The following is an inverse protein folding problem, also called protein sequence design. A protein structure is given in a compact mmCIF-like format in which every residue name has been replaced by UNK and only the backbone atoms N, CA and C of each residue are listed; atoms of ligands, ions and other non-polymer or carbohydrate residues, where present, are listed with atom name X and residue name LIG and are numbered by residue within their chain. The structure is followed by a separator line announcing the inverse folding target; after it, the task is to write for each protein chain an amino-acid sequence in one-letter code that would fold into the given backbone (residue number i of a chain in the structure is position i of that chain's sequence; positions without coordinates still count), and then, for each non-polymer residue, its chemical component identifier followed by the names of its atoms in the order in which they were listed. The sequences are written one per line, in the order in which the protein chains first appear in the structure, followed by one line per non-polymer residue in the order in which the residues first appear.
data_IF_180431101733
#
_entry.id   IF_180431101733
#
_cell.length_a   1.000
_cell.length_b   1.000
_cell.length_c   1.000
_cell.angle_alpha   90.00
_cell.angle_beta   90.00
_cell.angle_gamma   90.00
#
_symmetry.space_group_name_H-M   'P 1'
#
loop_
_entity.id
_entity.type
_entity.pdbx_description
1 polymer ?
#
# COMPACT_ATOMS: atom_id res chain seq x y z
N UNK A 1 -3.36 22.55 -8.69
CA UNK A 1 -1.82 21.91 -8.10
C UNK A 1 -1.65 20.95 -8.99
N UNK A 2 -0.72 20.83 -9.55
CA UNK A 2 -0.06 19.73 -11.00
C UNK A 2 0.98 18.89 -9.99
N UNK A 3 0.60 17.90 -9.50
CA UNK A 3 1.58 17.04 -9.42
C UNK A 3 2.78 16.25 -10.36
N UNK A 4 4.03 16.87 -9.89
CA UNK A 4 5.26 16.46 -10.55
C UNK A 4 6.15 15.43 -9.90
N UNK A 5 5.76 14.24 -10.32
CA UNK A 5 6.26 12.88 -10.12
C UNK A 5 7.39 12.55 -11.24
N UNK A 6 8.78 13.23 -10.58
CA UNK A 6 10.22 12.82 -11.66
C UNK A 6 10.76 11.35 -11.63
N UNK A 7 11.11 11.06 -10.17
CA UNK A 7 11.63 9.79 -9.60
C UNK A 7 10.54 9.43 -8.59
N UNK A 8 10.04 8.26 -8.50
CA UNK A 8 9.94 7.48 -7.09
C UNK A 8 10.08 6.24 -6.77
N UNK A 9 10.41 5.75 -5.40
CA UNK A 9 11.04 4.73 -5.37
C UNK A 9 9.69 3.98 -4.63
N UNK A 10 9.03 2.57 -5.27
CA UNK A 10 8.29 2.31 -4.45
C UNK A 10 8.82 1.11 -3.53
N UNK A 11 7.94 1.09 -2.16
CA UNK A 11 8.31 -0.16 -1.10
C UNK A 11 7.29 -0.31 -0.99
N UNK A 12 7.64 -2.01 0.16
CA UNK A 12 6.40 -2.42 0.06
C UNK A 12 7.01 -2.49 1.47
N UNK A 13 6.04 -2.89 2.78
CA UNK A 13 5.76 -2.91 4.18
C UNK A 13 6.02 -4.78 4.35
N UNK A 14 7.15 -5.02 5.55
CA UNK A 14 7.19 -6.10 5.85
C UNK A 14 5.59 -6.71 6.18
N UNK A 15 4.74 -5.87 6.78
CA UNK A 15 3.45 -6.20 7.28
C UNK A 15 2.41 -6.32 6.37
N UNK A 16 2.57 -5.65 5.00
CA UNK A 16 2.01 -5.96 3.63
C UNK A 16 2.01 -7.95 3.31
N UNK A 17 3.22 -7.66 3.50
CA UNK A 17 3.75 -9.32 2.87
C UNK A 17 3.30 -10.37 4.07
N UNK A 18 3.40 -9.99 5.07
CA UNK A 18 2.97 -11.59 6.13
C UNK A 18 1.39 -11.37 6.12
N UNK A 19 0.53 -9.96 5.46
CA UNK A 19 -0.82 -10.30 5.49
C UNK A 19 -1.02 -11.08 4.06
N UNK A 20 -0.35 -11.06 2.89
CA UNK A 20 -1.03 -11.28 2.00
C UNK A 20 -0.40 -12.99 2.53
N UNK A 21 0.67 -13.26 2.79
CA UNK A 21 0.69 -14.62 3.05
C UNK A 21 -0.45 -15.25 3.59
N UNK A 22 -0.87 -14.85 4.43
CA UNK A 22 -1.90 -15.18 5.37
C UNK A 22 -3.29 -15.42 4.24
N UNK A 23 -3.17 -14.36 3.31
CA UNK A 23 -4.30 -14.91 2.74
C UNK A 23 -4.03 -15.79 1.51
N UNK A 24 -2.85 -16.14 1.31
CA UNK A 24 -2.58 -18.14 0.48
C UNK A 24 -3.48 -19.01 1.17
N UNK A 25 -3.35 -19.16 3.09
CA UNK A 25 -4.28 -20.01 3.03
C UNK A 25 -6.11 -19.80 2.63
N UNK A 26 -6.40 -19.12 2.32
CA UNK A 26 -7.88 -18.57 1.45
C UNK A 26 -8.01 -18.88 -0.03
N UNK A 27 -8.83 -19.75 -0.16
CA UNK A 27 -8.61 -20.39 -1.64
C UNK A 27 -8.90 -19.64 -2.57
N UNK A 28 -9.66 -19.00 -2.08
CA UNK A 28 -10.91 -17.67 -2.98
C UNK A 28 -10.01 -16.34 -3.16
N UNK A 29 -8.79 -16.42 -2.06
CA UNK A 29 -7.49 -15.02 -2.52
C UNK A 29 -6.42 -15.74 -2.83
N UNK A 30 -6.09 -16.84 -3.05
CA UNK A 30 -5.15 -17.92 -3.02
C UNK A 30 -4.45 -17.39 -4.73
N UNK A 31 -4.97 -17.00 -5.46
CA UNK A 31 -4.41 -16.93 -6.72
C UNK A 31 -3.97 -15.20 -7.36
N UNK A 32 -4.82 -14.51 -6.56
CA UNK A 32 -4.41 -12.91 -6.45
C UNK A 32 -3.31 -12.71 -5.27
N UNK A 33 -3.17 -13.29 -4.32
CA UNK A 33 -2.43 -12.86 -3.26
C UNK A 33 -1.05 -13.46 -4.17
N UNK A 34 -1.43 -14.83 -4.66
CA UNK A 34 -0.15 -15.15 -4.89
C UNK A 34 0.98 -14.14 -5.77
N UNK A 35 0.21 -13.66 -7.49
CA UNK A 35 0.61 -12.87 -8.09
C UNK A 35 0.70 -11.69 -7.54
N UNK A 36 0.50 -10.88 -6.31
CA UNK A 36 1.04 -10.14 -5.97
C UNK A 36 2.12 -9.89 -4.82
N UNK A 37 2.50 -11.20 -4.27
CA UNK A 37 3.57 -11.65 -3.55
C UNK A 37 4.32 -11.56 -4.28
N UNK A 38 4.28 -12.50 -5.54
CA UNK A 38 5.77 -12.43 -6.60
C UNK A 38 5.97 -11.28 -7.26
N UNK A 39 5.23 -10.28 -7.20
CA UNK A 39 5.33 -8.76 -7.86
C UNK A 39 6.70 -8.50 -6.65
N UNK A 40 5.90 -7.92 -5.62
CA UNK A 40 6.33 -7.67 -3.81
C UNK A 40 8.17 -7.90 -3.88
N UNK A 41 7.58 -9.40 -4.10
CA UNK A 41 9.80 -10.26 -3.79
C UNK A 41 10.49 -9.33 -4.42
N UNK A 42 10.09 -8.52 -5.46
CA UNK A 42 11.19 -7.76 -6.90
C UNK A 42 11.52 -6.85 -6.28
N UNK A 43 10.49 -5.82 -4.97
CA UNK A 43 10.80 -4.83 -4.72
C UNK A 43 11.36 -4.84 -3.16
N UNK A 44 11.55 -3.25 -3.20
CA UNK A 44 12.21 -3.01 -1.77
C UNK A 44 11.84 -2.93 -0.89
N UNK A 45 11.94 -3.67 0.45
CA UNK A 45 11.01 -3.75 1.69
C UNK A 45 11.36 -2.73 2.67
N UNK A 46 10.50 -2.40 3.76
CA UNK A 46 10.86 -1.72 4.81
C UNK A 46 10.29 -2.36 6.02
N UNK A 47 10.53 -2.32 7.17
CA UNK A 47 10.18 -2.55 8.05
C UNK A 47 9.38 -1.97 8.86
N UNK A 48 8.51 -2.08 8.91
CA UNK A 48 7.20 -1.15 9.80
C UNK A 48 7.11 -1.70 11.63
N UNK A 49 7.26 -2.75 11.75
CA UNK A 49 7.22 -3.10 13.10
C UNK A 49 6.15 -3.25 13.65
N UNK A 50 4.28 -3.18 12.99
CA UNK A 50 3.39 -3.28 13.33
C UNK A 50 2.76 -4.59 12.97
N UNK A 51 1.50 -4.94 13.48
CA UNK A 51 0.85 -6.45 13.30
C UNK A 51 -0.27 -6.06 11.99
N UNK A 52 -0.93 -5.03 11.68
CA UNK A 52 -1.62 -4.53 11.10
C UNK A 52 -1.00 -3.60 9.77
N UNK A 53 -1.39 -3.97 8.66
CA UNK A 53 -0.92 -3.21 7.31
C UNK A 53 -1.45 -1.91 7.11
N UNK A 54 -2.96 -1.64 7.87
CA UNK A 54 -3.26 -0.05 7.81
C UNK A 54 -3.00 0.93 8.27
N UNK A 55 -2.79 0.55 9.75
CA UNK A 55 -2.10 1.41 10.85
C UNK A 55 -0.70 1.91 10.64
N UNK A 56 -0.43 0.23 10.14
CA UNK A 56 0.77 0.81 9.51
C UNK A 56 1.44 1.91 9.03
N UNK A 57 1.04 1.91 7.77
CA UNK A 57 0.95 2.63 6.67
C UNK A 57 0.97 3.87 7.26
N UNK A 58 -0.60 4.33 8.07
CA UNK A 58 -1.33 5.51 8.27
C UNK A 58 0.17 6.11 9.38
N UNK A 59 0.30 5.79 10.13
CA UNK A 59 1.38 5.80 11.11
C UNK A 59 2.78 6.28 10.15
N UNK A 60 3.24 5.60 9.51
CA UNK A 60 4.68 5.61 8.93
C UNK A 60 4.04 6.61 8.24
N UNK A 61 3.28 7.15 7.21
CA UNK A 61 2.81 8.46 6.24
C UNK A 61 2.93 9.64 7.18
N UNK A 62 2.53 9.60 8.36
CA UNK A 62 2.19 10.61 8.90
C UNK A 62 3.31 10.92 10.16
N UNK A 63 4.60 10.46 9.96
CA UNK A 63 5.92 10.87 10.41
C UNK A 63 6.69 11.11 9.61
N UNK A 64 6.76 10.44 8.37
CA UNK A 64 7.85 10.33 7.03
C UNK A 64 7.31 11.32 5.94
N UNK A 65 6.18 11.26 5.78
CA UNK A 65 5.52 11.41 4.71
C UNK A 65 5.50 10.53 3.85
N UNK A 66 5.17 10.91 2.54
CA UNK A 66 4.97 9.74 0.89
C UNK A 66 3.45 9.66 0.84
N UNK A 67 3.29 8.62 -0.02
CA UNK A 67 2.07 8.51 -0.82
C UNK A 67 1.89 7.23 -0.45
N UNK A 68 0.64 6.62 0.12
CA UNK A 68 0.16 5.26 -0.23
C UNK A 68 -0.91 4.88 -1.36
N UNK A 69 -0.17 3.70 -1.71
CA UNK A 69 -1.03 3.29 -3.11
C UNK A 69 -2.04 2.46 -2.20
N UNK A 70 -3.43 2.24 -2.33
CA UNK A 70 -4.35 1.46 -1.66
C UNK A 70 -5.93 2.28 -2.52
N UNK A 71 -6.75 0.50 -2.60
CA UNK A 71 -7.96 0.62 -3.31
C UNK A 71 -8.89 0.37 -1.92
N UNK A 72 -8.43 0.52 -1.03
CA UNK A 72 -9.51 0.30 0.29
C UNK A 72 -9.78 1.77 0.81
N UNK A 73 -11.06 1.71 0.95
CA UNK A 73 -12.26 2.75 1.05
C UNK A 73 -11.67 3.38 2.59
N UNK A 74 -12.05 2.46 3.42
CA UNK A 74 -11.11 2.95 4.78
C UNK A 74 -9.93 3.56 4.86
N UNK A 75 -8.79 2.71 4.57
CA UNK A 75 -7.35 3.21 4.49
C UNK A 75 -7.38 4.52 3.74
N UNK A 76 -8.00 4.72 2.35
CA UNK A 76 -7.94 5.87 1.65
C UNK A 76 -8.47 7.08 2.46
N UNK A 77 -9.65 7.21 3.38
CA UNK A 77 -9.97 8.01 3.84
C UNK A 77 -9.30 8.43 4.81
N UNK A 78 -8.53 7.63 6.16
CA UNK A 78 -7.80 7.86 6.75
C UNK A 78 -6.56 8.49 6.32
N UNK A 79 -6.32 8.26 5.12
CA UNK A 79 -4.89 9.09 4.73
C UNK A 79 -5.18 10.31 4.39
N UNK A 80 -6.04 10.33 3.67
CA UNK A 80 -7.03 11.84 3.13
C UNK A 80 -7.19 12.26 4.87
N UNK A 81 -7.27 12.17 5.38
CA UNK A 81 -7.79 12.79 6.82
C UNK A 81 -6.79 13.11 7.44
N UNK A 82 -5.62 12.57 7.17
CA UNK A 82 -4.13 12.96 7.87
C UNK A 82 -3.41 13.86 7.08
N UNK A 83 -3.73 14.65 6.08
CA UNK A 83 -3.66 15.42 4.83
C UNK A 83 -2.20 14.92 3.87
N UNK A 84 -2.54 13.40 4.01
CA UNK A 84 -1.61 12.93 3.34
C UNK A 84 -1.72 12.37 1.70
N UNK A 85 -1.20 12.00 0.87
CA UNK A 85 -1.23 11.55 -0.36
C UNK A 85 -1.90 10.44 -0.83
N UNK A 86 -2.99 10.01 -1.75
CA UNK A 86 -2.97 8.27 -2.12
C UNK A 86 -3.27 8.24 -3.26
N UNK A 87 -2.64 7.29 -4.05
CA UNK A 87 -2.65 6.58 -5.47
C UNK A 87 -4.13 5.45 -4.85
N UNK A 88 -5.30 5.85 -5.68
CA UNK A 88 -5.51 4.89 -5.96
C UNK A 88 -6.81 3.93 -7.57
N UNK A 89 -6.55 2.95 -7.36
CA UNK A 89 -7.08 2.69 -9.15
C UNK A 89 -8.39 3.07 -9.21
N UNK A 90 -8.95 3.81 -10.60
CA UNK A 90 -10.38 4.48 -10.53
C UNK A 90 -10.71 4.43 -12.53
N UNK A 91 -11.67 3.59 -12.35
CA UNK A 91 -12.05 3.32 -14.13
C UNK A 91 -10.85 2.87 -15.11
N UNK A 92 -10.12 1.58 -14.20
CA UNK A 92 -8.51 1.34 -14.93
C UNK A 92 -7.56 1.89 -15.06
N UNK A 93 -7.68 3.14 -14.01
CA UNK A 93 -7.02 4.65 -14.82
C UNK A 93 -5.83 4.91 -13.12
N UNK A 94 -4.87 4.83 -12.49
CA UNK A 94 -4.06 5.47 -11.49
C UNK A 94 -4.71 6.60 -11.64
N UNK A 95 -5.10 7.13 -10.38
CA UNK A 95 -5.27 8.36 -9.74
C UNK A 95 -4.87 8.96 -8.22
N UNK A 96 -3.93 9.98 -8.60
CA UNK A 96 -3.29 10.68 -7.21
C UNK A 96 -4.53 11.22 -6.83
N UNK A 97 -4.45 11.58 -5.45
CA UNK A 97 -5.84 12.11 -4.72
C UNK A 97 -5.19 12.65 -3.19
#
# INVERSE_FOLDING_TARGET
MKYVVDSATYVVPDVVISELNGLMKNPAKCHDASGALKLARNMQHIQLGKKYADWALLDYVKTHGGIVATTDKQLKKAIKAAGQSVISLHNNSIVLQ
#
